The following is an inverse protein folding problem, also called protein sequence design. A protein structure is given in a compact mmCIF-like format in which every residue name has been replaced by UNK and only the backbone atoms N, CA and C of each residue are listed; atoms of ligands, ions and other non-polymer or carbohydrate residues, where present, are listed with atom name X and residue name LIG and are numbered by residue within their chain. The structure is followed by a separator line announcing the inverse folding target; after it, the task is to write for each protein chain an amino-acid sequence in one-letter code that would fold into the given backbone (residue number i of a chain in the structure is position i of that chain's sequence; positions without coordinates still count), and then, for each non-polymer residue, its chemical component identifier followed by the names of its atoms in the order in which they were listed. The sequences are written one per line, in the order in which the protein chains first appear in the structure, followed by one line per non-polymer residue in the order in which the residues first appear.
data_IF_152104956030
#
_entry.id   IF_152104956030
#
_cell.length_a   1.000
_cell.length_b   1.000
_cell.length_c   1.000
_cell.angle_alpha   90.00
_cell.angle_beta   90.00
_cell.angle_gamma   90.00
#
_symmetry.space_group_name_H-M   'P 1'
#
loop_
_entity.id
_entity.type
_entity.pdbx_description
1 polymer ?
#
# COMPACT_ATOMS: atom_id res chain seq x y z
N UNK A 1 31.93 -2.65 14.61
CA UNK A 1 31.99 -3.78 13.48
C UNK A 1 30.78 -4.66 13.60
N UNK A 2 29.22 -3.95 13.26
CA UNK A 2 28.88 -3.21 12.43
C UNK A 2 27.99 -2.20 12.64
N UNK A 3 28.22 -0.70 12.63
CA UNK A 3 27.01 -0.06 13.01
C UNK A 3 25.64 -0.11 12.16
N UNK A 4 24.63 -0.86 12.51
CA UNK A 4 22.98 -0.78 12.20
C UNK A 4 22.52 0.75 12.22
N UNK A 5 23.91 1.62 11.34
CA UNK A 5 23.10 3.37 11.36
C UNK A 5 21.87 2.69 11.03
N UNK A 6 20.90 3.48 11.50
CA UNK A 6 19.31 3.70 11.23
C UNK A 6 19.51 4.65 10.39
N UNK A 7 19.50 5.08 8.99
CA UNK A 7 19.76 5.89 8.29
C UNK A 7 17.76 6.11 8.15
N UNK A 8 17.45 6.52 9.38
CA UNK A 8 16.17 7.01 9.30
C UNK A 8 15.96 8.61 8.96
N UNK A 9 16.89 9.01 7.52
CA UNK A 9 16.69 9.93 7.12
C UNK A 9 15.71 10.99 7.24
N UNK A 10 15.48 11.92 8.21
CA UNK A 10 14.54 12.50 8.85
C UNK A 10 14.05 13.49 7.58
N UNK A 11 14.43 14.12 6.48
CA UNK A 11 14.26 14.42 5.13
C UNK A 11 13.13 13.78 4.87
N UNK A 12 13.67 12.38 4.38
CA UNK A 12 12.82 11.44 3.57
C UNK A 12 11.52 10.64 4.57
N UNK A 13 11.12 11.24 5.63
CA UNK A 13 10.33 11.09 6.85
C UNK A 13 9.61 12.13 6.93
N UNK A 14 9.78 13.49 6.18
CA UNK A 14 9.35 14.12 6.08
C UNK A 14 8.87 14.66 4.55
N UNK A 15 9.15 14.16 3.93
CA UNK A 15 8.67 13.99 2.64
C UNK A 15 7.72 13.07 2.29
N UNK A 16 8.11 12.01 2.32
CA UNK A 16 6.74 10.69 2.82
C UNK A 16 5.64 11.19 3.46
N UNK A 17 6.04 11.56 4.24
CA UNK A 17 4.68 12.25 5.29
C UNK A 17 4.01 13.25 4.25
N UNK A 18 4.13 13.71 3.80
CA UNK A 18 3.95 14.79 3.07
C UNK A 18 3.37 14.22 1.76
N UNK A 19 3.73 12.92 1.24
CA UNK A 19 3.19 12.32 0.19
C UNK A 19 2.34 11.71 0.11
N UNK A 20 2.41 11.10 1.67
CA UNK A 20 0.84 10.58 2.12
C UNK A 20 -0.63 10.80 2.69
N UNK A 21 -0.38 12.40 2.40
CA UNK A 21 -1.32 12.96 3.34
C UNK A 21 -1.95 13.43 1.69
N UNK A 22 -1.41 13.77 0.80
CA UNK A 22 -2.25 13.76 -0.44
C UNK A 22 -3.37 12.83 -0.93
N UNK A 23 -4.43 12.87 -1.02
CA UNK A 23 -5.75 11.91 -2.06
C UNK A 23 -5.39 12.14 -3.51
N UNK A 24 -4.67 12.97 -4.26
CA UNK A 24 -3.78 12.75 -5.55
C UNK A 24 -3.16 11.86 -5.40
N UNK A 25 -2.33 11.41 -4.76
CA UNK A 25 -1.02 10.43 -4.85
C UNK A 25 -1.55 8.87 -4.51
N UNK A 26 -2.33 9.42 -3.70
CA UNK A 26 -3.41 7.67 -3.28
C UNK A 26 -3.78 7.31 -4.19
N UNK A 27 -4.57 8.27 -5.14
CA UNK A 27 -5.03 7.46 -6.31
C UNK A 27 -4.21 7.62 -7.62
N UNK A 28 -3.28 8.04 -7.59
CA UNK A 28 -2.09 7.55 -8.78
C UNK A 28 -1.62 6.14 -8.22
N UNK A 29 -1.32 5.85 -6.92
CA UNK A 29 -0.82 4.30 -6.20
C UNK A 29 -2.13 3.44 -6.68
N UNK A 30 -3.38 3.88 -6.93
CA UNK A 30 -4.21 2.47 -6.71
C UNK A 30 -4.88 2.62 -8.11
N UNK A 31 -3.59 3.58 -8.99
CA UNK A 31 -4.06 3.28 -10.94
C UNK A 31 -2.77 2.39 -10.60
N UNK A 32 -1.91 2.44 -10.46
CA UNK A 32 -0.48 1.88 -10.71
C UNK A 32 -0.57 0.02 -9.92
N UNK A 33 -1.62 -0.17 -9.29
CA UNK A 33 -2.46 -1.42 -8.42
C UNK A 33 -2.59 -2.14 -9.72
N UNK A 34 -3.27 -1.37 -10.78
CA UNK A 34 -4.16 -1.84 -12.04
C UNK A 34 -3.03 -2.10 -13.16
N UNK A 35 -1.73 -1.34 -12.66
CA UNK A 35 -0.73 -1.75 -13.88
C UNK A 35 -0.02 -3.49 -14.17
N UNK A 36 -0.03 -3.60 -15.40
CA UNK A 36 0.34 -4.59 -16.11
C UNK A 36 2.20 -5.82 -15.67
N UNK A 37 2.67 -4.68 -15.40
CA UNK A 37 3.73 -5.30 -15.07
C UNK A 37 3.72 -5.31 -13.72
N UNK A 38 4.20 -6.75 -13.15
CA UNK A 38 3.89 -7.24 -11.79
C UNK A 38 5.15 -6.41 -10.69
N UNK A 39 5.91 -6.30 -11.32
CA UNK A 39 7.41 -5.04 -10.38
C UNK A 39 6.38 -3.96 -10.03
N UNK A 40 5.48 -3.37 -10.82
CA UNK A 40 5.17 -1.94 -10.72
C UNK A 40 3.84 -2.14 -9.74
N UNK A 41 3.51 -3.01 -9.97
CA UNK A 41 2.25 -3.42 -8.75
C UNK A 41 2.68 -3.53 -7.58
N UNK A 42 3.90 -4.80 -7.62
CA UNK A 42 4.89 -5.09 -6.52
C UNK A 42 5.50 -3.82 -5.55
N UNK A 43 5.52 -2.69 -6.41
CA UNK A 43 6.27 -1.39 -6.21
C UNK A 43 5.07 -0.52 -5.34
N UNK A 44 3.95 -0.69 -5.66
CA UNK A 44 2.91 0.38 -5.62
C UNK A 44 2.18 -0.02 -4.49
N UNK A 45 1.92 -1.79 -4.36
CA UNK A 45 1.76 -2.24 -3.20
C UNK A 45 2.32 -1.91 -1.61
N UNK A 46 3.72 -1.81 -1.93
CA UNK A 46 4.83 -1.30 -0.65
C UNK A 46 3.94 0.31 -0.39
N UNK A 47 3.69 1.10 -1.51
CA UNK A 47 3.41 2.77 -1.14
C UNK A 47 2.03 2.54 -0.69
N UNK A 48 1.20 2.19 -1.25
CA UNK A 48 -0.22 1.19 -0.63
C UNK A 48 -0.20 1.07 1.05
N UNK A 49 0.43 0.42 1.48
CA UNK A 49 0.57 -0.20 2.42
C UNK A 49 1.09 1.25 3.89
N UNK A 50 1.81 2.39 3.20
CA UNK A 50 2.07 3.48 4.03
C UNK A 50 1.11 4.03 4.26
N UNK A 51 -0.18 4.19 3.00
CA UNK A 51 -1.07 4.97 3.26
C UNK A 51 -2.31 4.75 4.05
N UNK A 52 -2.17 2.95 3.91
CA UNK A 52 -2.98 2.65 5.06
C UNK A 52 -2.62 2.58 6.56
N UNK A 53 -1.56 2.32 6.87
CA UNK A 53 -1.37 2.23 7.94
C UNK A 53 -1.06 3.80 8.31
N UNK A 54 -1.00 4.63 7.61
CA UNK A 54 -0.67 6.55 8.21
C UNK A 54 -1.56 6.25 9.36
N UNK A 55 -1.46 6.60 10.92
CA UNK A 55 -2.14 6.81 11.85
C UNK A 55 -3.07 7.64 11.77
N UNK A 56 -2.25 9.02 11.41
CA UNK A 56 -2.76 10.38 11.20
C UNK A 56 -3.55 10.43 9.75
N UNK A 57 -4.17 9.59 8.77
CA UNK A 57 -4.67 9.65 7.69
C UNK A 57 -5.34 10.66 7.81
N UNK A 58 -5.48 11.92 6.90
CA UNK A 58 -6.31 12.90 6.27
C UNK A 58 -7.35 12.35 5.78
N UNK A 59 -8.40 12.89 6.19
CA UNK A 59 -10.21 12.72 6.20
C UNK A 59 -10.21 12.53 4.67
N UNK A 60 -9.88 12.76 3.83
CA UNK A 60 -9.48 12.81 2.33
C UNK A 60 -9.28 11.13 2.02
N UNK A 61 -8.17 11.08 2.38
CA UNK A 61 -7.61 9.69 2.08
C UNK A 61 -8.20 8.74 3.00
N UNK A 62 -8.62 9.25 3.99
CA UNK A 62 -10.19 8.30 5.17
C UNK A 62 -11.45 7.62 4.30
N UNK A 63 -11.56 8.75 3.34
CA UNK A 63 -12.78 8.66 2.63
C UNK A 63 -12.65 7.94 1.17
N UNK A 64 -11.48 8.41 0.74
CA UNK A 64 -11.23 7.67 -0.57
C UNK A 64 -11.01 6.48 -0.57
N UNK A 65 -10.18 5.47 0.61
CA UNK A 65 -10.03 4.38 1.26
C UNK A 65 -11.45 3.03 1.31
N UNK A 66 -12.18 4.03 2.17
CA UNK A 66 -13.52 3.58 2.70
C UNK A 66 -14.79 3.26 1.37
N UNK A 67 -14.57 4.61 0.44
CA UNK A 67 -15.22 4.68 -0.68
C UNK A 67 -14.89 3.09 -1.98
N UNK A 68 -13.93 3.43 -1.45
CA UNK A 68 -13.23 2.04 -2.46
C UNK A 68 -12.98 0.57 -2.24
N UNK A 69 -13.16 0.58 -0.53
CA UNK A 69 -13.30 -0.73 0.32
C UNK A 69 -13.45 -1.58 -0.02
N UNK A 70 -14.66 -2.07 -1.02
CA UNK A 70 -15.47 -3.31 -1.63
C UNK A 70 -14.33 -3.71 -2.55
N UNK A 71 -13.97 -2.56 -3.41
CA UNK A 71 -13.04 -3.33 -4.25
C UNK A 71 -11.57 -3.64 -4.10
N UNK A 72 -11.43 -2.93 -3.40
CA UNK A 72 -9.82 -3.21 -2.54
C UNK A 72 -9.78 -4.17 -2.06
N UNK A 73 -11.11 -4.89 -1.10
CA UNK A 73 -11.03 -6.08 -0.48
C UNK A 73 -11.03 -7.38 -1.84
N UNK A 74 -11.75 -7.01 -2.61
CA UNK A 74 -11.64 -7.87 -3.98
C UNK A 74 -10.36 -7.99 -4.15
N UNK A 75 -9.37 -7.10 -4.48
CA UNK A 75 -7.82 -7.01 -5.05
C UNK A 75 -6.93 -7.42 -4.10
N UNK A 76 -7.42 -7.26 -2.70
CA UNK A 76 -6.30 -8.01 -2.09
C UNK A 76 -6.62 -9.83 -1.54
N UNK A 77 -7.98 -9.76 -2.07
CA UNK A 77 -7.95 -11.52 -2.17
C UNK A 77 -7.19 -11.75 -3.29
N UNK A 78 -6.72 -11.59 -4.56
CA UNK A 78 -6.69 -11.97 -5.74
C UNK A 78 -4.94 -11.88 -5.90
N UNK A 79 -4.85 -10.51 -4.70
CA UNK A 79 -3.05 -10.46 -4.19
C UNK A 79 -2.68 -11.63 -3.56
N UNK A 80 -3.23 -12.44 -3.52
CA UNK A 80 -2.93 -14.28 -2.87
C UNK A 80 -2.31 -14.64 -3.76
N UNK A 81 -2.55 -14.30 -4.90
CA UNK A 81 -2.52 -15.90 -5.51
C UNK A 81 -3.34 -16.11 -5.56
N UNK A 82 -2.92 -17.76 -6.75
CA UNK A 82 -4.32 -18.97 -6.99
C UNK A 82 -3.43 -20.42 -6.03
N UNK A 83 -4.16 -21.04 -5.60
CA UNK A 83 -3.34 -22.13 -4.93
C UNK A 83 -2.22 -22.95 -6.02
N UNK A 84 -3.13 -22.70 -7.49
CA UNK A 84 -2.56 -23.83 -8.22
C UNK A 84 -1.43 -23.27 -9.04
N UNK A 85 -0.96 -21.51 -8.78
CA UNK A 85 0.63 -20.93 -8.77
C UNK A 85 0.23 -20.38 -10.63
N UNK A 86 -1.12 -20.43 -11.04
CA UNK A 86 -1.64 -19.66 -12.48
C UNK A 86 -1.54 -18.43 -12.04
N UNK A 87 -1.87 -17.52 -10.88
CA UNK A 87 -1.83 -16.16 -11.03
C UNK A 87 -0.51 -16.33 -9.90
N UNK A 88 0.43 -15.17 -9.78
CA UNK A 88 1.38 -14.96 -8.81
C UNK A 88 1.27 -14.19 -7.69
N UNK A 89 1.77 -14.68 -6.47
CA UNK A 89 1.37 -13.66 -5.17
C UNK A 89 2.14 -12.30 -5.37
N UNK A 90 1.25 -11.27 -4.90
CA UNK A 90 1.97 -10.07 -4.90
C UNK A 90 2.58 -9.87 -3.77
N UNK A 91 2.20 -9.93 -2.66
CA UNK A 91 2.32 -9.72 -1.44
C UNK A 91 2.33 -10.97 0.12
N UNK A 92 3.26 -10.81 0.75
CA UNK A 92 2.66 -11.99 2.09
C UNK A 92 1.59 -11.74 2.62
N UNK A 93 1.16 -12.78 2.93
CA UNK A 93 -0.41 -12.93 3.69
C UNK A 93 -0.51 -12.09 4.72
N UNK A 94 0.46 -11.65 5.99
CA UNK A 94 0.30 -10.84 6.80
C UNK A 94 0.45 -9.53 6.46
N UNK A 95 0.75 -8.88 5.30
CA UNK A 95 0.61 -7.77 4.69
C UNK A 95 -0.53 -7.41 4.27
N UNK A 96 -1.40 -8.42 3.56
CA UNK A 96 -2.36 -8.21 2.81
C UNK A 96 -4.16 -8.64 3.95
N UNK A 97 -3.73 -8.99 5.31
CA UNK A 97 -4.17 -8.96 6.45
C UNK A 97 -3.92 -7.50 6.92
N UNK A 98 -3.07 -6.88 7.20
CA UNK A 98 -2.58 -6.04 7.91
C UNK A 98 -3.56 -4.64 6.96
N UNK A 99 -3.32 -4.23 5.93
CA UNK A 99 -4.13 -3.40 4.79
C UNK A 99 -5.45 -3.86 5.05
N UNK A 100 -5.69 -4.72 4.58
CA UNK A 100 -7.36 -5.25 5.32
C UNK A 100 -7.88 -4.52 6.75
N UNK A 101 -7.00 -4.50 7.60
CA UNK A 101 -7.49 -3.85 9.09
C UNK A 101 -7.23 -2.56 8.71
N UNK A 102 -6.21 -2.07 8.48
CA UNK A 102 -6.04 -0.78 8.08
C UNK A 102 -7.23 0.24 7.36
N UNK A 103 -7.83 -0.48 6.02
CA UNK A 103 -8.56 0.33 4.95
C UNK A 103 -9.70 0.25 5.81
N UNK A 104 -10.22 -0.49 7.22
CA UNK A 104 -11.38 -0.52 7.93
C UNK A 104 -11.88 0.55 8.69
#
# INVERSE_FOLDING_TARGET
QDAGGQLGDRSFNKVMMSYIDRPENLKLVMNLLRHDSWAIRAEAFQVFKVFAGNPNKKDEVRRILHSNKPRLLQYLSKARGSEDGSVPRLAADEDLDQVTRDIS
#
